data_IF_357866733947
#
_entry.id   IF_357866733947
#
_cell.length_a   1.000
_cell.length_b   1.000
_cell.length_c   1.000
_cell.angle_alpha   90.00
_cell.angle_beta   90.00
_cell.angle_gamma   90.00
#
_symmetry.space_group_name_H-M   'P 1'
#
loop_
_entity.id
_entity.type
_entity.pdbx_description
1 polymer ?
#
# COMPACT_ATOMS: atom_id res chain seq x y z
N UNK A 1 6.87 4.15 -18.26
CA UNK A 1 7.05 2.49 -17.77
C UNK A 1 7.78 1.94 -16.15
N UNK A 2 8.40 2.57 -15.71
CA UNK A 2 8.82 2.68 -13.99
C UNK A 2 8.29 3.25 -13.37
N UNK A 3 7.43 4.79 -13.64
CA UNK A 3 6.65 5.25 -12.88
C UNK A 3 5.37 5.01 -12.77
N UNK A 4 4.62 3.88 -13.33
CA UNK A 4 3.30 3.89 -13.78
C UNK A 4 2.60 3.10 -11.69
N UNK A 5 3.48 2.79 -11.18
CA UNK A 5 3.46 1.78 -9.92
C UNK A 5 3.85 2.77 -8.61
N UNK A 6 4.09 3.88 -8.96
CA UNK A 6 4.62 4.69 -7.41
C UNK A 6 3.29 5.25 -6.69
N UNK A 7 2.15 6.06 -8.05
CA UNK A 7 1.03 5.88 -7.70
C UNK A 7 0.50 5.16 -6.68
N UNK A 8 0.40 4.02 -7.51
CA UNK A 8 0.06 2.94 -7.04
C UNK A 8 0.54 2.64 -5.52
N UNK A 9 1.49 1.84 -5.39
CA UNK A 9 2.54 2.19 -3.86
C UNK A 9 2.71 2.90 -3.30
N UNK A 10 1.95 4.44 -3.82
CA UNK A 10 1.84 5.19 -2.32
C UNK A 10 0.22 4.77 -1.96
N UNK A 11 -0.86 4.69 -2.70
CA UNK A 11 -2.33 4.41 -2.50
C UNK A 11 -2.18 3.37 -1.10
N UNK A 12 -1.31 2.06 -1.42
CA UNK A 12 -1.06 0.82 -0.82
C UNK A 12 -0.48 0.99 0.81
N UNK A 13 -0.03 1.73 0.32
CA UNK A 13 1.17 2.43 1.88
C UNK A 13 0.12 3.34 2.92
N UNK A 14 -0.53 4.42 2.26
CA UNK A 14 -1.62 5.01 2.73
C UNK A 14 -2.64 4.55 3.82
N UNK A 15 -3.27 3.48 2.84
CA UNK A 15 -4.36 2.68 3.17
C UNK A 15 -3.98 1.17 4.00
N UNK A 16 -3.06 0.51 3.93
CA UNK A 16 -2.76 -0.75 4.35
C UNK A 16 -1.50 -0.44 5.17
N UNK A 17 -0.45 0.45 4.79
CA UNK A 17 0.58 0.42 5.74
C UNK A 17 0.48 1.85 6.80
N UNK A 18 -0.51 1.82 6.86
CA UNK A 18 -0.73 2.63 8.53
C UNK A 18 -0.24 4.33 8.27
N UNK A 19 0.46 4.31 7.02
CA UNK A 19 1.34 5.87 6.84
C UNK A 19 0.27 7.02 5.92
N UNK A 20 -0.55 7.20 6.53
CA UNK A 20 -2.25 8.15 5.39
C UNK A 20 -1.24 9.70 4.94
N UNK A 21 -0.60 9.97 5.84
CA UNK A 21 0.04 10.95 5.64
C UNK A 21 1.56 11.01 4.40
N UNK A 22 1.88 9.83 3.85
CA UNK A 22 3.07 9.41 3.17
C UNK A 22 3.05 10.27 2.10
N UNK A 23 3.63 11.03 1.41
CA UNK A 23 3.58 11.83 -0.28
C UNK A 23 4.03 11.24 -1.28
N UNK A 24 5.22 10.50 -0.62
CA UNK A 24 5.81 9.04 -1.92
C UNK A 24 5.46 8.02 -1.43
N UNK A 25 5.75 7.39 -2.12
CA UNK A 25 6.33 5.57 -2.31
C UNK A 25 6.73 5.18 -3.12
N UNK A 26 7.88 3.71 -2.79
CA UNK A 26 8.41 2.90 -3.75
C UNK A 26 8.38 1.73 -2.88
N UNK A 27 7.98 0.42 -3.93
CA UNK A 27 8.94 -1.00 -3.82
C UNK A 27 10.44 -0.87 -3.49
N UNK A 28 10.76 -1.18 -2.39
CA UNK A 28 12.32 -1.31 -2.06
C UNK A 28 12.96 -2.98 -1.98
N UNK A 29 11.92 -3.57 -2.22
CA UNK A 29 12.30 -5.06 -1.86
C UNK A 29 10.65 -5.92 -1.62
N UNK A 30 11.04 -7.45 -1.92
CA UNK A 30 9.34 -8.23 -2.05
C UNK A 30 10.66 -9.53 -1.28
N UNK A 31 9.69 -10.49 -0.57
CA UNK A 31 10.13 -11.53 -0.35
C UNK A 31 8.89 -12.77 -0.61
N UNK A 32 9.31 -13.90 -0.15
CA UNK A 32 7.77 -15.05 -0.35
C UNK A 32 7.30 -14.52 1.00
N UNK A 33 6.96 -13.70 1.97
CA UNK A 33 6.45 -13.71 2.54
C UNK A 33 5.35 -12.06 2.65
N UNK A 34 6.37 -11.17 2.00
CA UNK A 34 5.40 -9.71 1.68
C UNK A 34 6.55 -8.98 1.00
N UNK A 35 5.61 -7.57 1.07
CA UNK A 35 6.56 -6.52 0.25
C UNK A 35 7.10 -5.53 1.44
N UNK A 36 8.37 -5.26 1.10
CA UNK A 36 8.92 -3.88 1.56
C UNK A 36 8.72 -2.39 0.96
N UNK A 37 8.20 -1.78 1.12
CA UNK A 37 7.84 -0.44 0.66
C UNK A 37 8.84 0.30 1.63
N UNK A 38 9.11 1.42 0.82
CA UNK A 38 9.44 2.85 1.66
C UNK A 38 8.94 4.12 0.98
N UNK A 39 8.03 4.71 2.31
CA UNK A 39 7.25 6.04 2.09
C UNK A 39 8.07 6.68 2.60
N UNK A 40 7.98 8.00 1.71
CA UNK A 40 7.91 9.69 2.46
C UNK A 40 6.91 10.15 3.20
N UNK A 41 7.23 10.22 4.71
CA UNK A 41 6.07 11.02 5.25
C UNK A 41 6.71 11.67 5.91
N UNK A 42 6.59 13.17 5.43
CA UNK A 42 6.91 14.77 5.78
C UNK A 42 8.16 14.66 5.24
N UNK A 43 8.92 14.40 4.27
CA UNK A 43 10.56 14.48 3.74
C UNK A 43 10.91 13.43 4.46
N UNK A 44 10.96 12.45 5.56
CA UNK A 44 11.60 11.17 6.01
C UNK A 44 11.17 9.88 5.52
N UNK A 45 11.77 9.09 5.12
CA UNK A 45 11.53 7.96 4.73
C UNK A 45 11.34 6.80 5.34
N UNK A 46 9.94 6.40 6.00
CA UNK A 46 9.72 5.44 6.89
C UNK A 46 9.56 3.59 5.61
N UNK A 47 10.39 2.91 5.96
CA UNK A 47 10.18 1.36 5.74
C UNK A 47 8.78 1.13 6.59
N UNK A 48 7.92 0.44 5.42
CA UNK A 48 6.45 -0.29 5.62
C UNK A 48 6.41 -1.48 4.92
N UNK A 49 6.35 -2.42 5.90
CA UNK A 49 6.45 -3.38 5.20
C UNK A 49 5.11 -4.45 4.97
N UNK A 50 4.30 -4.93 4.18
CA UNK A 50 2.98 -5.08 3.94
C UNK A 50 3.11 -7.09 3.88
N UNK A 51 2.69 -7.69 4.74
CA UNK A 51 2.67 -9.50 5.02
C UNK A 51 1.74 -9.53 3.14
N UNK A 52 1.82 -10.25 2.64
CA UNK A 52 0.71 -11.10 1.31
C UNK A 52 -0.15 -11.69 2.15
N UNK A 53 -1.27 -12.35 1.29
CA UNK A 53 -2.28 -12.87 2.04
C UNK A 53 -1.86 -14.35 2.10
N UNK A 54 -1.22 -14.43 1.28
CA UNK A 54 -0.59 -16.10 1.13
C UNK A 54 1.05 -16.12 0.69
N UNK A 55 2.35 -16.80 1.29
CA UNK A 55 3.36 -17.13 0.86
C UNK A 55 3.38 -17.07 -0.87
N UNK A 56 4.20 -16.08 -1.45
CA UNK A 56 4.26 -16.14 -2.85
C UNK A 56 5.51 -17.01 -3.19
N UNK A 57 5.08 -17.70 -3.98
CA UNK A 57 5.89 -19.08 -4.69
C UNK A 57 6.74 -18.58 -6.05
N UNK A 58 6.05 -17.96 -6.55
CA UNK A 58 6.64 -17.30 -7.96
C UNK A 58 6.08 -15.84 -8.46
N UNK A 59 7.22 -15.23 -8.66
CA UNK A 59 7.04 -13.79 -9.29
C UNK A 59 5.70 -13.19 -9.61
N UNK A 60 5.18 -14.34 -10.47
CA UNK A 60 3.85 -13.89 -11.60
C UNK A 60 2.67 -13.88 -10.40
N UNK A 61 2.99 -14.31 -9.32
CA UNK A 61 1.69 -14.25 -8.26
C UNK A 61 2.23 -12.73 -7.75
N UNK A 62 3.28 -12.17 -7.27
CA UNK A 62 3.36 -10.95 -6.72
C UNK A 62 2.35 -9.90 -7.56
N UNK A 63 2.75 -9.80 -8.72
CA UNK A 63 1.31 -8.78 -9.60
C UNK A 63 -0.12 -8.94 -9.16
N UNK A 64 -0.37 -10.16 -9.12
CA UNK A 64 -1.74 -10.52 -8.58
C UNK A 64 -2.49 -10.30 -7.07
N UNK A 65 -1.19 -9.78 -6.25
CA UNK A 65 -0.97 -9.81 -4.91
C UNK A 65 -1.44 -8.23 -4.53
N UNK A 66 -0.30 -7.43 -5.36
CA UNK A 66 -0.04 -5.94 -5.18
C UNK A 66 -1.42 -5.45 -5.95
N UNK A 67 -2.11 -6.20 -7.26
CA UNK A 67 -3.26 -5.68 -7.41
C UNK A 67 -4.51 -5.93 -6.68
N UNK A 68 -4.18 -6.68 -5.81
CA UNK A 68 -5.59 -7.03 -4.88
C UNK A 68 -4.81 -6.70 -3.98
N UNK A 69 -3.85 -6.26 -3.42
CA UNK A 69 -3.58 -5.08 -2.21
C UNK A 69 -3.93 -3.62 -2.75
N UNK A 70 -3.90 -2.81 -3.69
CA UNK A 70 -4.35 -1.79 -4.52
C UNK A 70 -5.75 -1.54 -4.68
N UNK A 71 -6.70 -2.45 -4.82
CA UNK A 71 -8.28 -2.79 -5.24
C UNK A 71 -8.89 -2.62 -3.76
N UNK A 72 -8.62 -3.22 -2.42
CA UNK A 72 -8.13 -3.24 -1.05
C UNK A 72 -8.14 -1.60 -0.38
N UNK A 73 -6.93 -1.21 -0.99
CA UNK A 73 -6.37 0.09 -0.79
C UNK A 73 -7.11 1.24 -0.89
N UNK A 74 -7.55 1.12 -2.28
CA UNK A 74 -8.68 2.10 -3.05
C UNK A 74 -10.19 1.94 -2.25
N UNK A 75 -10.53 0.49 -1.84
CA UNK A 75 -11.67 0.77 -1.35
C UNK A 75 -12.08 0.95 0.11
N UNK A 76 -10.77 1.12 0.76
CA UNK A 76 -10.58 1.39 2.20
C UNK A 76 -10.54 3.52 1.90
N UNK A 77 -9.68 3.54 0.65
CA UNK A 77 -9.82 5.45 0.70
C UNK A 77 -10.74 5.72 0.13
N UNK A 78 -11.33 4.97 -1.12
CA UNK A 78 -12.13 5.90 -1.99
C UNK A 78 -13.67 5.05 -1.37
N UNK A 79 -13.76 4.21 -0.48
CA UNK A 79 -15.26 4.58 0.10
C UNK A 79 -15.24 6.00 0.62
N UNK A 80 -16.23 6.44 0.85
CA UNK A 80 -16.79 7.40 1.46
C UNK A 80 -16.13 6.90 2.89
N UNK A 81 -15.75 7.89 3.69
CA UNK A 81 -15.49 7.98 5.34
C UNK A 81 -16.92 8.00 5.57
N UNK A 82 -17.41 7.11 5.74
CA UNK A 82 -19.11 7.08 6.28
C UNK A 82 -18.61 7.45 7.59
N UNK A 83 -17.65 9.01 8.08
CA UNK A 83 -18.00 9.57 8.74
C UNK A 83 -19.26 10.43 8.78
N UNK A 84 -20.48 9.63 9.98
CA UNK A 84 -21.66 10.30 9.99
C UNK A 84 -21.04 10.73 11.57
N UNK A 85 -20.13 11.20 12.12
CA UNK A 85 -20.35 11.94 13.31
C UNK A 85 -21.58 12.33 14.46
N UNK A 86 -21.70 12.07 15.77
CA UNK A 86 -22.04 12.88 16.06
C UNK A 86 -23.17 12.75 16.55
N UNK A 87 -23.66 12.31 17.83
CA UNK A 87 -24.29 12.94 19.36
C UNK A 87 -26.17 13.43 18.91
N UNK A 88 -26.94 12.22 19.65
CA UNK A 88 -28.42 12.98 20.19
C UNK A 88 -27.55 11.94 21.88
#
# INVERSE_FOLDING_TARGET
>A
MNDDHADDTLLICRALGGVPSATAARMVGLDATGGDFAATVDGAEVAVRLAWSAPLTERAQVRHEVVRMYREARARLGAPAEGEGTGR
#
